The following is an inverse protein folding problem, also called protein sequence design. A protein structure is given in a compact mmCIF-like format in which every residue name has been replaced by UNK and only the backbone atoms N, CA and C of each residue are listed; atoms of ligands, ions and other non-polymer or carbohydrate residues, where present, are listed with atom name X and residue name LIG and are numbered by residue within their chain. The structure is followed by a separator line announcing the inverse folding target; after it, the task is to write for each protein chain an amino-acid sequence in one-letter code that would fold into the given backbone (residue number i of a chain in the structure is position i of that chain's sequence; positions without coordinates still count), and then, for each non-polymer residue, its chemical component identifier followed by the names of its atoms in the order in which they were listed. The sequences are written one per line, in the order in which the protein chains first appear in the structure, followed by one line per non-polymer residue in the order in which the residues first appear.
data_IF_128401552999
#
_entry.id   IF_128401552999
#
_cell.length_a   1.000
_cell.length_b   1.000
_cell.length_c   1.000
_cell.angle_alpha   90.00
_cell.angle_beta   90.00
_cell.angle_gamma   90.00
#
_symmetry.space_group_name_H-M   'P 1'
#
loop_
_entity.id
_entity.type
_entity.pdbx_description
1 polymer ?
#
# COMPACT_ATOMS: atom_id res chain seq x y z
N UNK A 1 -0.81 11.12 4.74
CA UNK A 1 -2.08 10.48 4.93
C UNK A 1 -1.46 9.27 6.44
N UNK A 2 -2.38 9.38 7.01
CA UNK A 2 -2.43 8.43 8.60
C UNK A 2 -3.24 6.84 8.01
N UNK A 3 -2.27 6.12 8.52
CA UNK A 3 -3.17 4.66 8.62
C UNK A 3 -4.02 4.23 10.35
N UNK A 4 -4.98 3.61 9.80
CA UNK A 4 -5.52 3.90 11.68
C UNK A 4 -4.78 2.82 12.57
N UNK A 5 -3.85 1.71 12.11
CA UNK A 5 -3.01 0.93 13.16
C UNK A 5 -1.48 1.64 13.07
N UNK A 6 -0.81 2.08 13.98
CA UNK A 6 0.29 1.78 14.21
C UNK A 6 0.80 0.60 13.93
N UNK A 7 1.69 0.62 13.27
CA UNK A 7 2.68 -0.63 12.54
C UNK A 7 3.80 -0.72 12.35
N UNK A 8 5.07 -0.94 13.15
CA UNK A 8 6.52 -1.15 13.11
C UNK A 8 6.48 -1.30 11.33
N UNK A 9 7.51 -0.51 10.43
CA UNK A 9 7.67 -0.99 9.06
C UNK A 9 6.25 -0.64 7.64
N UNK A 10 5.82 0.63 8.85
CA UNK A 10 4.41 1.28 7.89
C UNK A 10 5.19 1.91 6.84
N UNK A 11 4.63 1.87 5.49
CA UNK A 11 5.20 2.48 4.09
C UNK A 11 4.67 3.98 3.77
N UNK A 12 4.28 4.35 5.07
CA UNK A 12 3.30 5.93 4.90
C UNK A 12 4.43 6.69 4.28
N UNK A 13 5.60 6.70 4.94
CA UNK A 13 7.04 7.63 4.59
C UNK A 13 7.45 7.81 3.50
N UNK A 14 6.93 6.34 2.90
CA UNK A 14 7.68 6.00 1.73
C UNK A 14 6.99 6.08 0.80
N UNK A 15 5.84 6.22 0.61
CA UNK A 15 4.99 6.19 -0.68
C UNK A 15 4.90 7.23 -1.61
N UNK A 16 5.58 8.55 -1.33
CA UNK A 16 5.81 9.38 -2.62
C UNK A 16 7.25 9.17 -3.16
N UNK A 17 7.75 7.84 -3.09
CA UNK A 17 9.10 7.40 -4.02
C UNK A 17 8.14 6.00 -4.52
N UNK A 18 7.60 5.41 -3.63
CA UNK A 18 7.35 4.02 -4.18
C UNK A 18 6.53 3.40 -4.64
N UNK A 19 5.33 4.85 -5.14
CA UNK A 19 4.18 4.78 -6.22
C UNK A 19 4.87 5.11 -7.24
N UNK A 20 5.78 5.50 -7.64
CA UNK A 20 7.05 5.99 -8.80
C UNK A 20 7.27 4.24 -9.82
N UNK A 21 7.40 3.50 -8.71
CA UNK A 21 7.89 2.34 -9.32
C UNK A 21 6.26 1.24 -9.78
N UNK A 22 5.62 1.12 -9.28
CA UNK A 22 4.44 0.53 -8.80
C UNK A 22 3.92 0.57 -10.88
N UNK A 23 3.18 -0.60 -10.79
CA UNK A 23 2.90 -0.59 -12.26
C UNK A 23 1.71 -0.34 -12.35
N UNK A 24 0.72 0.02 -13.03
CA UNK A 24 -0.80 -0.05 -13.53
C UNK A 24 -1.00 -1.92 -13.66
N UNK A 25 -2.48 -1.75 -12.92
CA UNK A 25 -3.11 -3.10 -13.34
C UNK A 25 -4.13 -3.38 -12.71
N UNK A 26 -4.74 -4.47 -12.53
CA UNK A 26 -6.16 -4.91 -12.22
C UNK A 26 -6.05 -5.10 -10.83
N UNK A 27 -5.31 -5.66 -10.19
CA UNK A 27 -5.02 -5.61 -9.27
C UNK A 27 -3.37 -5.60 -8.20
N UNK A 28 -3.68 -5.03 -7.24
CA UNK A 28 -2.37 -4.95 -6.46
C UNK A 28 -2.64 -5.94 -5.35
N UNK A 29 -1.61 -7.10 -5.01
CA UNK A 29 -1.60 -8.65 -4.35
C UNK A 29 -0.36 -7.99 -3.36
N UNK A 30 -0.69 -7.72 -1.74
CA UNK A 30 -0.02 -6.92 -0.72
C UNK A 30 0.06 -7.98 0.26
N UNK A 31 0.92 -9.35 0.04
CA UNK A 31 0.83 -10.03 0.64
C UNK A 31 1.29 -10.33 2.20
N UNK A 32 2.40 -8.93 2.93
CA UNK A 32 2.51 -8.43 3.84
C UNK A 32 1.91 -7.29 3.81
N UNK A 33 0.65 -6.98 4.50
CA UNK A 33 0.41 -5.25 4.57
C UNK A 33 0.10 -4.72 5.34
N UNK A 34 0.77 -5.16 6.69
CA UNK A 34 0.74 -4.43 8.00
C UNK A 34 -0.23 -3.29 8.07
N UNK A 35 -0.08 -2.22 8.40
CA UNK A 35 -1.22 -1.13 8.49
C UNK A 35 -2.05 -1.24 7.22
N UNK A 36 -1.60 -1.40 6.03
CA UNK A 36 -2.36 -1.86 4.53
C UNK A 36 -1.90 -0.02 3.80
N UNK A 37 -0.71 0.16 4.41
CA UNK A 37 -0.49 1.83 3.51
C UNK A 37 0.31 1.59 2.48
N UNK A 38 0.26 0.81 1.51
CA UNK A 38 0.30 0.56 0.31
C UNK A 38 -1.22 0.84 -0.21
N UNK A 39 -2.09 -0.32 -0.07
CA UNK A 39 -3.81 0.02 -0.14
C UNK A 39 -4.18 1.44 -0.42
N UNK A 40 -4.12 1.42 0.63
CA UNK A 40 -4.69 2.95 1.00
C UNK A 40 -4.17 3.76 0.08
N UNK A 41 -2.45 4.23 -0.43
CA UNK A 41 -2.41 4.98 -0.73
C UNK A 41 -1.92 4.67 -2.35
N UNK A 42 -3.12 3.92 -3.18
CA UNK A 42 -2.97 3.48 -4.21
C UNK A 42 -4.90 3.48 -4.96
N UNK A 43 -4.64 3.07 -6.48
CA UNK A 43 -6.15 3.08 -6.62
C UNK A 43 -6.19 1.70 -7.91
N UNK A 44 -5.91 0.46 -7.37
CA UNK A 44 -6.03 -0.45 -8.06
C UNK A 44 -7.92 -0.59 -7.83
N UNK A 45 -8.04 -1.39 -9.08
CA UNK A 45 -9.37 -1.75 -9.19
C UNK A 45 -9.82 -3.17 -7.98
N UNK A 46 -9.12 -3.76 -7.94
CA UNK A 46 -8.71 -4.69 -6.85
C UNK A 46 -7.73 -4.80 -5.96
N UNK A 47 -7.73 -5.60 -4.60
CA UNK A 47 -7.01 -5.36 -3.83
C UNK A 47 -6.90 -6.89 -3.52
N UNK A 48 -5.79 -7.39 -3.22
CA UNK A 48 -5.48 -9.34 -2.30
C UNK A 48 -4.69 -8.80 -1.56
N UNK A 49 -5.14 -8.83 -0.46
CA UNK A 49 -4.39 -8.25 1.17
C UNK A 49 -4.20 -9.15 2.13
N UNK A 50 -3.48 -9.68 2.71
CA UNK A 50 -3.08 -10.98 3.60
C UNK A 50 -2.14 -10.53 4.65
#
# INVERSE_FOLDING_TARGET
MSTILKWAGNKTAIMPELIKHLPAGQRLVEPFAGSCAVMMATDYPHYLVA
#
